data_IF_573376873516
#
_entry.id   IF_573376873516
#
_cell.length_a   1.000
_cell.length_b   1.000
_cell.length_c   1.000
_cell.angle_alpha   90.00
_cell.angle_beta   90.00
_cell.angle_gamma   90.00
#
_symmetry.space_group_name_H-M   'P 1'
#
loop_
_entity.id
_entity.type
_entity.pdbx_description
1 polymer ?
#
# COMPACT_ATOMS: atom_id res chain seq x y z
N UNK A 1 41.71 -15.18 -7.32
CA UNK A 1 40.61 -14.21 -6.65
C UNK A 1 39.56 -15.43 -6.50
N UNK A 2 39.26 -15.84 -5.28
CA UNK A 2 38.00 -17.08 -5.54
C UNK A 2 36.85 -16.75 -4.30
N UNK A 3 36.04 -15.96 -5.30
CA UNK A 3 34.60 -15.61 -4.72
C UNK A 3 34.02 -16.41 -3.76
N UNK A 4 34.06 -16.65 -2.59
CA UNK A 4 33.04 -17.79 -1.81
C UNK A 4 31.42 -17.47 -2.23
N UNK A 5 31.05 -18.45 -2.57
CA UNK A 5 29.77 -18.24 -3.28
C UNK A 5 28.58 -17.81 -2.03
N UNK A 6 28.87 -18.34 -0.73
CA UNK A 6 28.35 -18.73 0.51
C UNK A 6 28.08 -17.17 1.08
N UNK A 7 29.12 -16.22 0.68
CA UNK A 7 28.83 -14.30 0.99
C UNK A 7 27.69 -13.77 0.06
N UNK A 8 28.01 -14.10 -1.00
CA UNK A 8 26.84 -13.75 -1.77
C UNK A 8 24.92 -14.04 -1.74
N UNK A 9 24.82 -15.41 -1.16
CA UNK A 9 23.06 -15.87 -0.15
C UNK A 9 23.20 -15.27 0.69
N UNK A 10 24.19 -14.86 1.26
CA UNK A 10 24.11 -14.16 2.87
C UNK A 10 23.78 -12.76 2.86
N UNK A 11 23.86 -12.03 2.06
CA UNK A 11 23.87 -10.59 1.85
C UNK A 11 22.78 -10.32 1.28
N UNK A 12 22.13 -11.43 -0.15
CA UNK A 12 21.02 -11.24 -0.68
C UNK A 12 19.94 -11.73 0.55
N UNK A 13 20.37 -12.40 1.39
CA UNK A 13 19.02 -12.50 1.91
C UNK A 13 18.72 -11.70 3.04
N UNK A 14 19.85 -10.70 3.81
CA UNK A 14 19.87 -9.53 4.71
C UNK A 14 19.01 -8.30 3.88
N UNK A 15 19.34 -7.99 2.90
CA UNK A 15 18.47 -7.62 2.14
C UNK A 15 17.22 -7.69 1.75
N UNK A 16 16.78 -9.04 1.54
CA UNK A 16 14.92 -9.58 1.32
C UNK A 16 14.74 -9.40 2.75
N UNK A 17 15.22 -9.21 3.77
CA UNK A 17 14.69 -9.20 5.25
C UNK A 17 14.35 -7.85 5.92
N UNK A 18 14.92 -6.45 5.21
CA UNK A 18 14.43 -5.80 5.59
C UNK A 18 13.20 -5.34 4.81
N UNK A 19 12.11 -6.11 5.75
CA UNK A 19 10.78 -6.18 5.53
C UNK A 19 10.20 -5.22 4.27
N UNK A 20 9.53 -6.00 3.21
CA UNK A 20 9.11 -4.92 2.33
C UNK A 20 8.11 -3.63 2.41
N UNK A 21 8.99 -2.82 2.50
CA UNK A 21 7.94 -1.41 3.05
C UNK A 21 6.64 -1.65 3.45
N UNK A 22 5.77 -1.60 1.71
CA UNK A 22 4.42 -1.88 1.70
C UNK A 22 3.38 -2.83 2.28
N UNK A 23 4.16 -3.73 2.96
CA UNK A 23 3.05 -4.33 3.43
C UNK A 23 3.05 -3.83 5.09
N UNK A 24 3.59 -2.50 5.17
CA UNK A 24 3.17 -1.65 6.41
C UNK A 24 2.19 -0.43 5.96
N UNK A 25 2.17 -0.31 4.61
CA UNK A 25 1.15 0.34 3.86
C UNK A 25 -0.02 -0.64 3.71
N UNK A 26 -0.37 -1.51 3.35
CA UNK A 26 -1.32 -2.41 3.28
C UNK A 26 -1.87 -2.47 4.51
N UNK A 27 -1.29 -2.84 5.82
CA UNK A 27 -1.70 -3.06 7.07
C UNK A 27 -2.19 -1.51 7.54
N UNK A 28 -2.10 -0.12 7.15
CA UNK A 28 -2.32 0.59 7.61
C UNK A 28 -3.55 0.63 6.80
N UNK A 29 -3.86 0.75 5.60
CA UNK A 29 -4.94 0.85 4.78
C UNK A 29 -5.78 0.12 5.45
N UNK A 30 -5.53 -0.85 5.62
CA UNK A 30 -7.05 -2.08 6.32
C UNK A 30 -7.12 -1.56 7.49
N UNK A 31 -6.13 -0.83 8.37
CA UNK A 31 -6.96 -0.62 9.39
C UNK A 31 -7.79 0.29 9.53
N UNK A 32 -7.17 1.68 8.69
CA UNK A 32 -8.68 2.41 7.94
C UNK A 32 -9.29 2.29 7.53
N UNK A 33 -9.66 0.94 6.76
CA UNK A 33 -10.39 0.66 5.92
C UNK A 33 -11.16 -0.25 6.49
N UNK A 34 -11.15 -0.99 8.13
CA UNK A 34 -11.91 -1.77 9.14
C UNK A 34 -11.95 -3.06 8.46
N UNK A 35 -12.53 -3.47 9.13
CA UNK A 35 -12.91 -5.39 8.71
C UNK A 35 -13.80 -5.44 7.18
N UNK A 36 -13.13 -6.53 6.71
CA UNK A 36 -13.54 -6.46 5.20
C UNK A 36 -12.96 -6.21 4.16
N UNK A 37 -11.98 -5.34 4.68
CA UNK A 37 -10.96 -4.71 3.36
C UNK A 37 -9.68 -6.16 2.80
N UNK A 38 -10.15 -7.05 1.71
CA UNK A 38 -9.27 -7.95 1.55
C UNK A 38 -8.10 -7.14 0.03
N UNK A 39 -7.29 -7.05 0.55
CA UNK A 39 -5.50 -7.11 -0.44
C UNK A 39 -5.62 -7.91 -1.81
N UNK A 40 -6.00 -7.11 -2.38
CA UNK A 40 -5.88 -7.58 -4.22
C UNK A 40 -4.45 -7.52 -4.72
N UNK A 41 -3.77 -6.27 -4.48
CA UNK A 41 -2.96 -5.80 -5.44
C UNK A 41 -1.79 -4.98 -4.97
N UNK A 42 -0.62 -5.02 -4.84
CA UNK A 42 0.18 -3.82 -5.22
C UNK A 42 0.91 -3.61 -6.10
N UNK A 43 1.41 -2.27 -6.79
CA UNK A 43 2.52 -1.75 -7.39
C UNK A 43 3.33 -0.68 -6.93
N UNK A 44 4.37 -0.73 -7.18
CA UNK A 44 5.14 0.84 -6.91
C UNK A 44 5.77 1.03 -8.38
N UNK A 45 5.56 1.95 -7.92
CA UNK A 45 6.79 3.45 -9.24
C UNK A 45 7.89 4.32 -8.33
N UNK A 46 9.51 4.21 -8.75
CA UNK A 46 9.84 5.51 -8.06
C UNK A 46 9.30 6.68 -8.48
N UNK A 47 9.47 7.57 -7.58
CA UNK A 47 9.05 9.16 -7.72
C UNK A 47 10.22 10.07 -7.57
N UNK A 48 10.34 10.74 -8.38
CA UNK A 48 11.61 12.23 -7.45
C UNK A 48 10.80 13.69 -8.27
N UNK A 49 11.50 14.35 -7.84
CA UNK A 49 10.93 15.75 -7.85
C UNK A 49 12.62 16.70 -7.48
N UNK A 50 12.52 17.63 -7.80
CA UNK A 50 13.86 18.61 -7.80
C UNK A 50 14.47 18.56 -5.89
N UNK A 51 13.58 18.15 -5.23
CA UNK A 51 13.93 18.36 -3.58
C UNK A 51 13.76 16.96 -2.83
N UNK A 52 12.50 16.32 -3.32
CA UNK A 52 12.61 14.85 -2.20
C UNK A 52 13.01 13.47 -3.20
N UNK A 53 12.89 12.74 -3.25
CA UNK A 53 12.75 10.95 -3.77
C UNK A 53 11.58 10.35 -2.99
N UNK A 54 11.46 9.12 -3.61
CA UNK A 54 10.61 8.22 -2.93
C UNK A 54 9.75 7.52 -3.73
N UNK A 55 8.94 6.33 -3.56
CA UNK A 55 8.35 5.82 -4.36
C UNK A 55 6.68 6.39 -4.44
N UNK A 56 5.82 5.90 -5.42
CA UNK A 56 4.30 5.97 -5.54
C UNK A 56 4.05 4.47 -5.59
N UNK A 57 2.84 4.18 -4.71
CA UNK A 57 2.42 2.87 -3.81
C UNK A 57 1.04 2.77 -4.47
N UNK A 58 0.93 2.23 -5.33
CA UNK A 58 -1.08 1.93 -5.65
C UNK A 58 -1.61 0.56 -5.32
N UNK A 59 -1.96 0.17 -4.73
CA UNK A 59 -2.72 -0.49 -3.22
C UNK A 59 -4.22 -1.26 -3.59
N UNK A 60 -4.26 -1.73 -4.16
CA UNK A 60 -6.11 -2.04 -4.64
C UNK A 60 -6.60 -3.11 -3.73
N UNK A 61 -7.64 -2.69 -2.49
CA UNK A 61 -8.22 -3.22 -1.46
C UNK A 61 -9.76 -3.70 -2.21
N UNK A 62 -10.12 -4.85 -2.35
CA UNK A 62 -11.44 -5.86 -2.16
C UNK A 62 -12.23 -5.40 -1.36
N UNK A 63 -13.81 -5.13 -1.18
CA UNK A 63 -14.92 -5.07 -0.31
C UNK A 63 -16.21 -6.49 -0.82
N UNK A 64 -15.99 -7.26 -0.17
CA UNK A 64 -17.51 -8.21 -0.30
C UNK A 64 -18.62 -8.01 0.14
N UNK A 65 -19.64 -8.08 0.01
CA UNK A 65 -20.32 -7.92 0.90
C UNK A 65 -21.18 -6.65 1.12
N UNK A 66 -22.82 -6.89 1.87
CA UNK A 66 -23.26 -5.37 2.13
C UNK A 66 -22.47 -5.06 3.16
N UNK A 67 -21.78 -5.21 4.24
CA UNK A 67 -20.93 -4.26 5.52
C UNK A 67 -19.89 -4.28 4.90
N UNK A 68 -18.79 -4.67 4.35
CA UNK A 68 -17.56 -4.05 3.06
C UNK A 68 -17.89 -3.40 2.66
N UNK A 69 -19.02 -3.41 1.71
CA UNK A 69 -19.19 -1.94 1.18
C UNK A 69 -19.19 -0.82 1.86
N UNK A 70 -19.94 -1.06 2.62
CA UNK A 70 -20.66 0.48 3.59
C UNK A 70 -18.76 0.78 4.38
N UNK A 71 -18.39 -0.15 5.12
CA UNK A 71 -16.87 0.13 5.00
C UNK A 71 -15.81 0.84 3.94
N UNK A 72 -15.70 0.19 2.46
CA UNK A 72 -15.47 0.77 1.31
C UNK A 72 -15.80 2.11 1.39
N UNK A 73 -17.07 2.91 1.40
CA UNK A 73 -17.17 3.96 0.94
C UNK A 73 -16.01 5.10 2.19
N UNK A 74 -16.78 4.73 3.42
CA UNK A 74 -15.82 4.93 4.66
C UNK A 74 -14.50 5.14 4.58
N UNK A 75 -13.81 4.30 4.28
CA UNK A 75 -12.39 4.48 3.51
C UNK A 75 -12.51 4.97 2.30
N UNK A 76 -13.39 5.51 1.65
CA UNK A 76 -13.00 5.97 0.35
C UNK A 76 -12.56 7.78 0.97
N UNK A 77 -14.13 8.03 2.01
CA UNK A 77 -13.99 9.46 2.61
C UNK A 77 -13.27 9.63 3.68
N UNK A 78 -12.15 8.47 4.07
CA UNK A 78 -11.30 9.06 4.97
C UNK A 78 -9.99 9.01 4.39
N UNK A 79 -9.50 7.94 3.77
CA UNK A 79 -8.27 8.29 2.88
C UNK A 79 -7.33 9.56 2.73
N UNK A 80 -8.25 10.55 1.98
CA UNK A 80 -7.54 11.76 1.75
C UNK A 80 -7.17 12.54 2.30
N UNK A 81 -7.69 12.37 4.09
CA UNK A 81 -7.60 13.11 5.22
C UNK A 81 -6.82 12.29 6.48
N UNK A 82 -6.70 11.05 6.20
CA UNK A 82 -5.79 10.33 7.01
C UNK A 82 -4.40 10.54 7.11
N UNK A 83 -3.91 10.86 8.51
CA UNK A 83 -2.71 10.74 8.76
C UNK A 83 -2.15 9.32 9.27
N UNK A 84 -1.06 8.73 8.25
CA UNK A 84 -0.47 7.74 8.51
C UNK A 84 0.81 7.74 9.32
N UNK A 85 0.96 6.74 10.26
CA UNK A 85 1.69 6.84 10.70
C UNK A 85 2.70 4.93 10.76
N UNK A 86 3.95 5.69 9.82
CA UNK A 86 4.35 4.31 8.94
C UNK A 86 6.44 3.86 9.65
N UNK A 87 5.85 4.84 11.37
CA UNK A 87 7.61 4.51 11.52
C UNK A 87 8.52 5.91 10.83
N UNK A 88 9.46 5.45 10.42
CA UNK A 88 10.76 6.17 9.84
C UNK A 88 10.10 6.72 8.12
N UNK A 89 8.94 6.93 8.13
CA UNK A 89 8.16 6.75 6.51
C UNK A 89 7.41 7.93 6.27
N UNK A 90 7.51 8.76 5.78
CA UNK A 90 6.68 10.22 5.60
C UNK A 90 5.49 10.19 4.40
N UNK A 91 4.42 9.73 4.28
CA UNK A 91 2.84 9.92 3.52
C UNK A 91 3.16 11.41 2.80
N UNK A 92 3.62 12.04 2.23
CA UNK A 92 3.47 12.81 0.83
C UNK A 92 1.49 13.03 1.06
N UNK A 93 1.49 12.14 0.23
CA UNK A 93 -0.12 12.04 -0.20
C UNK A 93 -0.77 10.94 -0.16
N UNK A 94 -2.09 10.66 -0.04
CA UNK A 94 -2.44 9.63 0.01
C UNK A 94 -4.44 10.16 -0.96
N UNK A 95 -4.63 9.18 -1.75
CA UNK A 95 -5.35 9.37 -2.30
C UNK A 95 -6.49 8.20 -3.32
N UNK A 96 -7.73 8.18 -3.21
CA UNK A 96 -8.44 7.08 -4.05
C UNK A 96 -8.45 7.32 -5.11
N UNK A 97 -7.70 6.52 -6.37
CA UNK A 97 -7.90 6.58 -7.50
C UNK A 97 -8.62 5.75 -8.96
N UNK A 98 -9.06 5.33 -8.21
CA UNK A 98 -10.34 4.27 -8.51
C UNK A 98 -11.29 3.59 -8.07
N UNK A 99 -12.35 3.53 -8.22
CA UNK A 99 -12.90 2.56 -7.32
C UNK A 99 -14.41 1.96 -8.71
N UNK A 100 -13.86 0.38 -8.91
CA UNK A 100 -14.72 -0.19 -10.09
C UNK A 100 -15.98 -0.78 -8.42
N UNK A 101 -17.12 -0.84 -9.03
CA UNK A 101 -18.21 -1.85 -7.90
C UNK A 101 -18.68 -2.54 -9.23
N UNK A 102 -19.35 -4.24 -8.13
CA UNK A 102 -19.71 -4.76 -8.94
C UNK A 102 -21.07 -5.11 -8.37
N UNK A 103 -22.32 -5.43 -8.83
CA UNK A 103 -23.36 -6.00 -8.26
C UNK A 103 -23.52 -7.16 -8.14
N UNK A 104 -23.25 -7.96 -9.26
CA UNK A 104 -23.66 -9.30 -9.52
C UNK A 104 -22.36 -10.34 -10.10
N UNK A 105 -22.23 -11.53 -9.69
CA UNK A 105 -23.46 -12.64 -9.05
C UNK A 105 -23.07 -12.20 -7.07
N UNK A 106 -21.96 -10.93 -6.82
CA UNK A 106 -22.22 -10.58 -5.88
C UNK A 106 -22.09 -9.54 -5.06
N UNK A 107 -22.44 -8.95 -4.57
CA UNK A 107 -21.94 -7.32 -4.52
C UNK A 107 -20.28 -7.30 -3.90
N UNK A 108 -19.63 -6.36 -4.59
CA UNK A 108 -18.40 -6.40 -4.54
C UNK A 108 -17.93 -4.81 -4.66
N UNK A 109 -16.75 -4.38 -3.84
CA UNK A 109 -15.84 -2.95 -4.56
C UNK A 109 -14.58 -3.11 -4.61
N UNK A 110 -14.34 -2.83 -5.57
CA UNK A 110 -12.74 -2.99 -5.56
C UNK A 110 -12.30 -1.48 -5.70
N UNK A 111 -11.60 -0.91 -4.38
CA UNK A 111 -10.91 0.72 -4.21
C UNK A 111 -9.35 0.74 -4.60
N UNK A 112 -9.04 1.25 -5.77
CA UNK A 112 -7.15 1.69 -5.42
C UNK A 112 -6.99 2.79 -5.08
N UNK A 113 -6.06 2.80 -3.93
CA UNK A 113 -5.48 3.73 -3.46
C UNK A 113 -3.99 4.06 -3.95
N UNK A 114 -3.57 4.88 -4.07
CA UNK A 114 -2.25 5.75 -4.26
C UNK A 114 -1.85 6.48 -3.18
N UNK A 115 -0.69 5.89 -3.00
CA UNK A 115 0.46 6.75 -1.77
C UNK A 115 1.99 7.27 -2.50
N UNK A 116 1.75 8.47 -1.76
CA UNK A 116 3.47 8.92 -2.41
C UNK A 116 4.59 8.54 -1.19
N UNK A 117 5.09 7.88 -0.55
CA UNK A 117 6.25 7.77 0.61
C UNK A 117 7.10 8.65 -0.29
N UNK A 118 7.59 9.53 0.51
CA UNK A 118 8.99 9.80 0.76
C UNK A 118 9.96 9.35 1.04
N UNK A 119 11.39 9.09 0.68
CA UNK A 119 12.82 8.53 1.04
C UNK A 119 13.10 9.44 2.23
N UNK A 120 14.44 9.69 2.82
CA UNK A 120 14.88 10.13 4.70
C UNK A 120 14.75 11.31 4.22
N UNK A 121 13.93 11.73 5.09
CA UNK A 121 12.90 13.08 5.46
C UNK A 121 14.24 13.52 6.47
#
# INVERSE_FOLDING_TARGET
>A
MQIDPISHRAMATRVANRRAPWKRIVRALQELAGAGAEFVRHSEKPWASVTFSGARHTIALAFEGAEAMEAADLFIAALPDHEFSLGDKLVADATVVSVEQTVLPSPRTLVEAELLILDDV
#
